data_IF_017027855327
#
_entry.id   IF_017027855327
#
_cell.length_a   1.000
_cell.length_b   1.000
_cell.length_c   1.000
_cell.angle_alpha   90.00
_cell.angle_beta   90.00
_cell.angle_gamma   90.00
#
_symmetry.space_group_name_H-M   'P 1'
#
loop_
_entity.id
_entity.type
_entity.pdbx_description
1 polymer ?
#
# COMPACT_ATOMS: atom_id res chain seq x y z
N UNK A 1 13.57 -8.66 -24.66
CA UNK A 1 12.66 -8.21 -23.86
C UNK A 1 13.95 -7.32 -23.39
N UNK A 2 14.08 -5.77 -24.19
CA UNK A 2 15.15 -5.01 -23.02
C UNK A 2 14.54 -4.94 -21.97
N UNK A 3 15.97 -4.89 -21.36
CA UNK A 3 15.68 -4.08 -19.43
C UNK A 3 16.40 -2.58 -19.65
N UNK A 4 15.40 -1.99 -19.05
CA UNK A 4 15.60 -0.36 -19.18
C UNK A 4 15.83 -0.01 -18.04
N UNK A 5 16.91 0.47 -17.21
CA UNK A 5 16.83 1.41 -15.74
C UNK A 5 16.54 2.36 -15.81
N UNK A 6 15.49 2.71 -15.08
CA UNK A 6 14.98 3.93 -15.61
C UNK A 6 14.86 5.10 -13.90
N UNK A 7 14.34 6.29 -13.91
CA UNK A 7 13.70 7.10 -12.82
C UNK A 7 12.51 6.42 -12.04
N UNK A 8 11.91 6.51 -11.33
CA UNK A 8 10.88 6.31 -10.63
C UNK A 8 10.69 7.76 -9.77
N UNK A 9 9.24 8.70 -10.27
CA UNK A 9 8.99 10.00 -9.30
C UNK A 9 8.04 9.17 -8.41
N UNK A 10 7.84 10.12 -7.52
CA UNK A 10 6.75 9.93 -6.60
C UNK A 10 6.02 11.08 -6.35
N UNK A 11 4.40 10.81 -7.32
CA UNK A 11 3.33 11.79 -6.78
C UNK A 11 3.09 12.71 -6.06
N UNK A 12 3.08 13.76 -4.90
CA UNK A 12 2.85 14.25 -4.04
C UNK A 12 1.63 13.67 -3.71
N UNK A 13 1.13 12.90 -2.15
CA UNK A 13 -0.17 12.49 -1.74
C UNK A 13 -0.66 11.96 -2.52
N UNK A 14 -0.14 11.15 -3.41
CA UNK A 14 -0.54 9.89 -4.46
C UNK A 14 0.50 8.65 -4.82
N UNK A 15 -0.58 7.61 -4.02
CA UNK A 15 0.48 6.79 -3.80
C UNK A 15 -0.05 5.59 -5.10
N UNK A 16 -1.37 5.98 -6.03
CA UNK A 16 -1.82 4.99 -6.60
C UNK A 16 -0.63 5.12 -8.09
N UNK A 17 -0.73 6.43 -8.49
CA UNK A 17 0.35 6.62 -9.75
C UNK A 17 1.88 6.31 -9.12
N UNK A 18 2.65 6.06 -10.60
CA UNK A 18 4.27 6.36 -10.52
C UNK A 18 4.31 7.17 -11.82
N UNK A 19 5.51 7.71 -11.97
CA UNK A 19 6.36 8.53 -13.08
C UNK A 19 7.07 8.01 -12.90
N UNK A 20 7.43 7.11 -14.44
CA UNK A 20 8.32 6.57 -14.81
C UNK A 20 9.58 7.74 -15.94
N UNK A 21 10.27 8.30 -15.52
CA UNK A 21 11.20 8.67 -16.78
C UNK A 21 12.13 8.01 -17.40
N UNK A 22 11.97 7.92 -18.87
CA UNK A 22 12.79 7.23 -19.59
C UNK A 22 12.43 8.73 -20.63
N UNK A 23 14.28 8.71 -21.21
CA UNK A 23 14.86 9.69 -22.19
C UNK A 23 14.22 11.19 -21.48
N UNK A 24 13.31 11.49 -22.83
CA UNK A 24 12.66 12.55 -22.63
C UNK A 24 11.35 12.46 -22.39
N UNK A 25 10.45 10.96 -22.26
CA UNK A 25 9.58 10.55 -21.83
C UNK A 25 9.00 10.31 -20.70
N UNK A 26 7.67 10.76 -20.49
CA UNK A 26 7.32 10.78 -18.87
C UNK A 26 6.22 9.26 -18.92
N UNK A 27 6.28 8.39 -18.40
CA UNK A 27 5.25 7.19 -18.45
C UNK A 27 4.70 7.42 -17.00
N UNK A 28 3.17 7.46 -16.79
CA UNK A 28 2.03 7.83 -15.49
C UNK A 28 1.90 5.67 -15.85
N UNK A 29 1.85 5.59 -14.81
CA UNK A 29 1.68 4.05 -14.38
C UNK A 29 0.63 4.28 -13.07
N UNK A 30 -0.16 2.99 -13.14
CA UNK A 30 -1.16 2.97 -12.11
C UNK A 30 -1.06 1.62 -11.34
N UNK A 31 -0.53 1.72 -10.50
CA UNK A 31 0.21 0.61 -9.18
C UNK A 31 -1.63 -0.15 -8.78
N UNK A 32 -2.15 0.80 -8.16
CA UNK A 32 -3.48 -0.04 -7.61
C UNK A 32 -4.65 -0.38 -8.90
N UNK A 33 -3.98 -0.36 -10.14
CA UNK A 33 -5.28 -0.75 -11.09
C UNK A 33 -5.74 -2.44 -11.11
N UNK A 34 -5.12 -3.07 -9.95
CA UNK A 34 -5.72 -5.10 -10.38
C UNK A 34 -6.33 -4.66 -8.58
N UNK A 35 -7.25 -5.13 -7.92
CA UNK A 35 -7.98 -5.43 -6.63
C UNK A 35 -6.88 -6.21 -6.06
N UNK A 36 -6.63 -7.66 -7.05
CA UNK A 36 -6.08 -8.41 -6.14
C UNK A 36 -4.35 -7.88 -5.51
N UNK A 37 -4.08 -6.96 -5.93
CA UNK A 37 -2.77 -5.97 -5.53
C UNK A 37 -2.78 -5.65 -3.88
N UNK A 38 -4.47 -5.37 -3.59
CA UNK A 38 -4.28 -5.13 -2.41
C UNK A 38 -4.18 -6.48 -1.36
N UNK A 39 -4.22 -7.87 -1.70
CA UNK A 39 -3.93 -9.19 -0.91
C UNK A 39 -2.45 -9.16 -1.45
N UNK A 40 -1.93 -9.03 -2.81
CA UNK A 40 -0.60 -9.60 -2.87
C UNK A 40 0.38 -8.51 -3.93
N UNK A 41 0.95 -7.73 -3.17
CA UNK A 41 1.99 -6.79 -3.86
C UNK A 41 2.75 -7.00 -5.02
N UNK A 42 3.05 -8.29 -4.91
CA UNK A 42 4.07 -9.02 -5.78
C UNK A 42 3.01 -9.20 -7.18
N UNK A 43 2.13 -9.52 -7.14
CA UNK A 43 1.47 -9.63 -8.55
C UNK A 43 1.81 -8.04 -9.24
N UNK A 44 1.77 -6.74 -8.92
CA UNK A 44 2.42 -5.66 -9.31
C UNK A 44 3.89 -5.84 -10.53
N UNK A 45 4.73 -6.74 -9.84
CA UNK A 45 5.98 -7.28 -10.79
C UNK A 45 6.05 -8.34 -11.45
N UNK A 46 4.78 -9.23 -11.20
CA UNK A 46 4.17 -10.19 -12.25
C UNK A 46 3.44 -9.89 -13.24
N UNK A 47 2.57 -9.42 -13.60
CA UNK A 47 1.47 -8.97 -14.02
C UNK A 47 2.21 -7.43 -14.80
N UNK A 48 2.13 -7.88 -16.80
CA UNK A 48 2.26 -6.42 -17.05
C UNK A 48 1.28 -5.23 -16.74
N UNK A 49 1.75 -4.29 -16.09
CA UNK A 49 0.62 -2.54 -16.18
C UNK A 49 0.76 -1.82 -17.49
N UNK A 50 -0.47 -1.37 -17.76
CA UNK A 50 -0.76 -0.56 -18.56
C UNK A 50 -0.33 0.94 -18.18
N UNK A 51 0.47 1.87 -19.29
CA UNK A 51 1.12 2.65 -18.79
C UNK A 51 1.08 3.81 -19.74
N UNK A 52 0.64 5.33 -19.60
CA UNK A 52 0.01 6.26 -20.34
C UNK A 52 1.10 7.29 -20.66
N UNK A 53 1.15 7.81 -21.67
CA UNK A 53 2.54 8.93 -22.13
C UNK A 53 2.23 10.39 -21.62
N UNK A 54 2.83 11.36 -20.67
CA UNK A 54 2.03 12.31 -20.44
C UNK A 54 2.82 13.33 -20.84
N UNK A 55 2.72 14.70 -21.05
CA UNK A 55 3.62 15.67 -21.88
C UNK A 55 4.01 16.01 -20.68
N UNK A 56 5.40 17.25 -20.68
CA UNK A 56 5.91 17.48 -20.04
C UNK A 56 5.23 18.60 -19.30
N UNK A 57 4.53 19.91 -19.77
CA UNK A 57 3.56 20.23 -19.05
C UNK A 57 2.40 19.38 -18.26
N UNK A 58 2.02 18.45 -18.61
CA UNK A 58 0.96 17.85 -17.38
C UNK A 58 2.08 17.38 -16.70
N UNK A 59 3.39 16.81 -16.57
CA UNK A 59 4.10 16.28 -15.74
C UNK A 59 4.69 17.46 -14.74
N UNK A 60 4.87 18.84 -15.15
CA UNK A 60 5.48 19.55 -14.13
C UNK A 60 3.81 20.10 -13.35
N UNK A 61 2.58 20.07 -13.81
CA UNK A 61 1.66 20.17 -13.20
C UNK A 61 1.48 19.44 -11.97
N UNK A 62 1.85 18.40 -12.12
CA UNK A 62 2.36 17.31 -11.07
C UNK A 62 2.94 17.40 -10.40
N UNK A 63 2.69 17.80 -8.92
CA UNK A 63 3.37 17.98 -7.41
C UNK A 63 4.32 16.79 -7.17
N UNK A 64 5.20 16.80 -7.71
CA UNK A 64 6.06 15.58 -7.87
C UNK A 64 7.02 15.87 -6.35
N UNK A 65 6.69 15.35 -5.61
CA UNK A 65 7.21 15.37 -3.86
C UNK A 65 9.03 15.24 -4.43
N UNK A 66 9.36 16.17 -3.97
CA UNK A 66 11.05 16.50 -3.58
C UNK A 66 11.33 15.81 -2.27
N UNK A 67 12.44 14.92 -2.36
CA UNK A 67 12.87 14.12 -1.31
C UNK A 67 12.77 14.56 0.21
N UNK A 68 12.21 15.60 0.91
CA UNK A 68 12.27 16.59 2.10
C UNK A 68 12.90 15.21 2.53
N UNK A 69 14.19 15.05 3.42
CA UNK A 69 14.65 14.35 4.52
C UNK A 69 13.73 14.51 6.24
N UNK A 70 12.84 14.21 6.59
CA UNK A 70 12.49 14.43 7.59
C UNK A 70 12.71 12.95 8.72
N UNK A 71 13.89 13.48 9.01
CA UNK A 71 14.44 11.90 9.82
C UNK A 71 13.83 12.19 11.19
N UNK A 72 13.31 12.86 11.44
CA UNK A 72 12.51 12.74 13.04
C UNK A 72 11.10 12.24 13.24
N UNK A 73 10.04 12.54 12.16
CA UNK A 73 8.59 11.80 12.09
C UNK A 73 8.67 10.52 12.71
N UNK A 74 9.66 9.79 11.66
CA UNK A 74 9.45 8.05 12.18
C UNK A 74 9.70 7.79 13.82
N UNK A 75 10.59 8.23 14.51
CA UNK A 75 11.07 7.99 15.52
C UNK A 75 10.64 8.83 16.97
N UNK A 76 9.37 9.69 16.63
CA UNK A 76 8.69 10.39 17.32
C UNK A 76 7.07 9.59 17.25
N UNK A 77 6.91 9.07 15.89
CA UNK A 77 5.72 7.65 15.68
C UNK A 77 6.20 6.60 16.68
N UNK A 78 7.34 6.31 16.70
CA UNK A 78 7.53 4.72 17.48
C UNK A 78 7.78 5.29 18.45
N UNK A 79 8.41 6.31 19.09
CA UNK A 79 8.42 6.84 20.96
C UNK A 79 6.90 6.59 21.10
N UNK A 80 5.98 7.65 20.41
CA UNK A 80 4.60 7.80 20.74
C UNK A 80 4.03 6.05 21.08
N UNK A 81 4.20 5.30 20.51
CA UNK A 81 3.83 4.03 19.87
C UNK A 81 4.17 3.28 21.68
N UNK A 82 5.32 3.58 21.63
CA UNK A 82 5.62 2.63 22.84
C UNK A 82 5.26 3.16 24.31
N UNK A 83 5.40 4.90 24.06
CA UNK A 83 4.79 5.06 25.78
C UNK A 83 3.52 4.65 26.05
N UNK A 84 2.47 5.00 24.60
CA UNK A 84 1.03 4.74 24.71
C UNK A 84 0.66 3.15 25.16
N UNK A 85 1.85 2.59 24.66
CA UNK A 85 2.11 0.59 25.14
C UNK A 85 2.30 0.70 26.47
N UNK A 86 3.35 0.84 26.82
CA UNK A 86 3.68 1.06 28.50
C UNK A 86 2.23 1.28 29.00
N UNK A 87 1.63 2.48 29.04
CA UNK A 87 0.51 3.25 29.64
C UNK A 87 -0.61 2.29 29.51
N UNK A 88 -1.20 1.77 28.42
CA UNK A 88 -2.37 0.53 28.39
C UNK A 88 -2.07 -0.96 28.83
N UNK A 89 -1.00 -1.09 28.78
CA UNK A 89 -0.70 -2.54 29.15
C UNK A 89 -0.51 -2.59 30.91
N UNK A 90 -0.46 -1.61 31.02
CA UNK A 90 -1.10 -1.70 32.77
C UNK A 90 -2.83 -1.54 33.05
N UNK A 91 -3.46 -1.28 32.07
CA UNK A 91 -5.06 -1.41 32.47
C UNK A 91 -5.70 -2.37 31.35
N UNK A 92 -5.14 -2.58 30.70
CA UNK A 92 -5.58 -4.02 29.86
C UNK A 92 -6.79 -4.69 30.11
N UNK A 93 -6.93 -4.82 31.34
CA UNK A 93 -8.09 -5.35 32.15
C UNK A 93 -9.61 -4.43 31.93
N UNK A 94 -9.37 -3.17 32.25
CA UNK A 94 -10.71 -2.62 31.98
C UNK A 94 -11.22 -2.91 30.51
N UNK A 95 -10.25 -3.01 29.49
CA UNK A 95 -10.83 -3.20 28.19
C UNK A 95 -11.21 -4.42 27.63
N UNK A 96 -11.29 -5.86 28.84
CA UNK A 96 -12.18 -7.02 28.22
C UNK A 96 -13.25 -7.17 28.09
N UNK A 97 -14.03 -7.61 27.28
CA UNK A 97 -15.56 -7.76 27.26
C UNK A 97 -15.79 -9.41 27.10
N UNK A 98 -17.15 -9.54 27.06
CA UNK A 98 -17.40 -10.96 26.91
C UNK A 98 -18.55 -10.42 26.16
N UNK A 99 -18.70 -11.16 24.81
CA UNK A 99 -19.71 -11.34 23.68
C UNK A 99 -20.00 -12.44 23.35
N UNK A 100 -20.76 -12.67 22.97
CA UNK A 100 -20.99 -14.72 22.05
C UNK A 100 -20.24 -14.76 20.95
N UNK A 101 -19.56 -15.72 20.56
CA UNK A 101 -18.30 -15.92 19.37
C UNK A 101 -19.21 -15.39 18.30
N UNK A 102 -20.60 -15.50 17.90
CA UNK A 102 -20.78 -15.17 16.57
C UNK A 102 -21.40 -13.56 16.56
N UNK A 103 -21.12 -12.86 18.01
CA UNK A 103 -21.21 -11.72 17.58
C UNK A 103 -19.60 -11.11 17.30
N UNK A 104 -18.53 -11.46 17.72
CA UNK A 104 -17.10 -11.59 17.69
C UNK A 104 -16.70 -11.66 15.89
N UNK A 105 -17.52 -12.88 15.60
CA UNK A 105 -16.99 -13.16 14.40
C UNK A 105 -17.90 -11.89 13.27
N UNK A 106 -18.82 -11.67 13.34
CA UNK A 106 -19.76 -10.17 13.03
C UNK A 106 -19.15 -9.04 12.96
N UNK A 107 -18.38 -8.67 14.05
CA UNK A 107 -17.88 -7.61 14.32
C UNK A 107 -16.45 -7.74 13.40
N UNK A 108 -15.81 -8.68 13.24
CA UNK A 108 -14.71 -8.95 12.82
C UNK A 108 -15.13 -9.00 11.19
N UNK A 109 -15.97 -9.25 10.99
CA UNK A 109 -16.54 -9.10 9.61
C UNK A 109 -16.62 -8.10 9.19
N UNK A 110 -17.60 -7.18 9.38
CA UNK A 110 -18.15 -5.61 9.73
C UNK A 110 -16.54 -5.11 9.24
N UNK A 111 -15.58 -5.26 10.28
CA UNK A 111 -14.70 -4.66 10.34
C UNK A 111 -13.38 -4.24 9.30
N UNK A 112 -13.52 -5.69 8.72
CA UNK A 112 -12.56 -6.05 7.66
C UNK A 112 -13.63 -5.74 6.35
N UNK A 113 -15.13 -5.44 6.07
CA UNK A 113 -15.43 -4.89 5.01
C UNK A 113 -15.48 -3.45 5.41
N UNK A 114 -14.84 -2.52 6.27
CA UNK A 114 -14.71 -1.21 6.40
C UNK A 114 -13.67 -1.17 5.83
N UNK A 115 -12.83 -1.56 6.07
CA UNK A 115 -11.34 -1.59 5.75
C UNK A 115 -11.61 -1.82 3.90
N UNK A 116 -11.91 -2.63 3.53
CA UNK A 116 -12.17 -2.61 2.35
C UNK A 116 -12.76 -1.21 1.36
N UNK A 117 -14.25 -1.19 1.75
CA UNK A 117 -14.68 0.39 1.50
C UNK A 117 -14.05 1.16 1.60
N UNK A 118 -13.34 1.42 2.62
CA UNK A 118 -12.38 2.90 2.66
C UNK A 118 -11.42 2.38 1.87
N UNK A 119 -10.78 1.71 1.65
CA UNK A 119 -9.61 1.28 0.41
C UNK A 119 -10.69 1.71 -0.85
N UNK A 120 -11.39 0.84 -1.35
CA UNK A 120 -12.01 1.51 -2.51
C UNK A 120 -12.20 3.18 -2.38
N UNK A 121 -12.78 3.33 -1.75
CA UNK A 121 -12.97 4.97 -1.49
C UNK A 121 -11.56 6.07 -1.66
N UNK A 122 -10.44 5.54 -1.19
CA UNK A 122 -9.60 6.30 -1.53
C UNK A 122 -9.01 5.91 -2.56
N UNK A 123 -8.59 5.24 -3.26
CA UNK A 123 -8.51 4.40 -4.72
C UNK A 123 -9.48 5.38 -5.93
N UNK A 124 -10.48 5.53 -5.46
CA UNK A 124 -11.56 6.69 -6.10
C UNK A 124 -10.85 8.07 -6.29
N UNK A 125 -10.91 8.54 -4.92
CA UNK A 125 -10.57 9.94 -4.56
C UNK A 125 -9.15 9.98 -4.88
N UNK A 126 -8.12 8.77 -5.08
CA UNK A 126 -6.90 9.30 -6.00
C UNK A 126 -6.30 9.26 -7.56
N UNK A 127 -7.96 8.81 -8.00
CA UNK A 127 -7.58 8.83 -9.43
C UNK A 127 -7.19 10.36 -10.24
N UNK A 128 -6.65 10.56 -11.09
CA UNK A 128 -5.86 11.39 -11.62
C UNK A 128 -6.88 11.70 -12.97
N UNK A 129 -7.81 12.68 -13.36
CA UNK A 129 -8.21 12.99 -14.60
C UNK A 129 -7.37 13.13 -15.59
N UNK A 130 -6.52 13.50 -15.39
CA UNK A 130 -5.10 12.87 -16.57
C UNK A 130 -4.73 11.95 -16.82
N UNK A 131 -5.02 10.59 -16.37
CA UNK A 131 -4.91 9.52 -16.03
C UNK A 131 -5.98 9.14 -17.43
N UNK A 132 -7.28 9.44 -17.15
CA UNK A 132 -8.55 8.83 -17.31
C UNK A 132 -8.37 9.45 -19.06
N UNK A 133 -8.15 10.97 -19.39
CA UNK A 133 -8.84 11.43 -20.61
C UNK A 133 -7.24 11.15 -21.24
N UNK A 134 -6.09 10.26 -21.11
CA UNK A 134 -5.14 9.79 -21.96
C UNK A 134 -5.23 8.40 -22.20
N UNK A 135 -5.98 7.62 -21.58
CA UNK A 135 -6.37 6.18 -21.70
C UNK A 135 -6.63 5.48 -23.00
N UNK A 136 -6.85 6.30 -23.77
CA UNK A 136 -7.30 5.47 -25.11
C UNK A 136 -5.99 5.39 -25.79
N UNK A 137 -4.33 5.56 -25.09
CA UNK A 137 -3.15 5.28 -25.65
C UNK A 137 -2.34 4.22 -24.49
N UNK A 138 -3.56 3.19 -24.38
CA UNK A 138 -2.72 2.27 -23.59
C UNK A 138 -1.78 1.29 -24.16
N UNK A 139 -0.49 1.40 -23.40
CA UNK A 139 1.01 0.55 -23.86
C UNK A 139 0.93 -0.49 -22.34
N UNK A 140 1.54 -1.58 -22.39
CA UNK A 140 1.81 -2.71 -21.68
C UNK A 140 3.50 -2.61 -21.14
N UNK A 141 3.64 -2.46 -19.95
CA UNK A 141 5.19 -2.30 -19.59
C UNK A 141 5.13 -3.54 -18.21
N UNK A 142 6.05 -4.38 -18.02
CA UNK A 142 6.53 -4.83 -16.21
C UNK A 142 7.63 -3.95 -15.87
N UNK A 143 7.02 -3.76 -14.92
CA UNK A 143 7.88 -3.18 -13.96
C UNK A 143 8.92 -4.17 -12.64
N UNK A 144 10.24 -4.18 -12.51
CA UNK A 144 10.66 -5.03 -11.75
C UNK A 144 11.28 -4.18 -10.72
N UNK A 145 11.03 -4.22 -9.05
CA UNK A 145 12.15 -3.08 -8.32
C UNK A 145 13.04 -3.76 -7.78
N UNK A 146 14.19 -3.41 -7.36
CA UNK A 146 15.38 -3.59 -6.74
C UNK A 146 15.23 -4.60 -5.75
N UNK A 147 16.52 -5.28 -5.80
CA UNK A 147 16.42 -6.73 -4.91
C UNK A 147 16.38 -6.14 -3.16
N UNK A 148 16.78 -4.95 -3.03
CA UNK A 148 16.39 -4.31 -1.87
C UNK A 148 15.04 -4.18 -1.26
N UNK A 149 14.17 -3.19 -2.07
CA UNK A 149 12.91 -3.56 -1.99
C UNK A 149 11.87 -4.42 -1.94
N UNK A 150 12.03 -5.83 -2.91
CA UNK A 150 11.33 -6.80 -3.06
C UNK A 150 12.01 -7.46 -1.79
N UNK A 151 13.39 -7.77 -0.87
CA UNK A 151 13.36 -7.96 0.50
C UNK A 151 12.40 -7.42 1.16
N UNK A 152 12.12 -5.86 1.40
CA UNK A 152 11.84 -5.28 2.12
C UNK A 152 10.26 -5.62 2.05
N UNK A 153 9.54 -5.32 0.96
CA UNK A 153 8.08 -5.76 0.51
C UNK A 153 7.71 -6.92 1.09
N UNK A 154 8.48 -8.17 0.99
CA UNK A 154 8.21 -9.36 1.33
C UNK A 154 8.29 -9.60 3.14
N UNK A 155 8.94 -9.05 3.69
CA UNK A 155 9.35 -8.69 4.93
C UNK A 155 8.17 -7.87 5.64
N UNK A 156 7.84 -6.87 4.95
CA UNK A 156 6.72 -6.25 5.49
C UNK A 156 5.31 -7.10 5.47
N UNK A 157 4.92 -7.45 4.60
CA UNK A 157 3.69 -8.42 4.04
C UNK A 157 3.78 -9.66 4.91
N UNK A 158 4.42 -10.68 4.85
CA UNK A 158 4.64 -11.34 6.16
C UNK A 158 4.93 -10.96 7.69
N UNK A 159 5.43 -9.87 8.20
CA UNK A 159 4.95 -9.18 9.26
C UNK A 159 3.72 -9.22 9.19
N UNK A 160 3.27 -8.03 8.52
CA UNK A 160 2.35 -6.94 9.27
C UNK A 160 0.85 -8.57 8.86
N UNK A 161 0.79 -9.02 8.01
CA UNK A 161 -0.06 -10.52 7.90
C UNK A 161 0.01 -11.56 8.63
N UNK A 162 1.33 -11.53 9.22
CA UNK A 162 1.51 -12.84 10.15
C UNK A 162 0.84 -12.02 11.60
N UNK A 163 0.93 -10.96 12.10
CA UNK A 163 0.29 -9.53 12.78
C UNK A 163 -0.99 -9.89 13.18
N UNK A 164 -1.34 -9.84 11.71
CA UNK A 164 -2.95 -9.03 11.53
C UNK A 164 -3.47 -10.58 11.84
N UNK A 165 -3.35 -11.88 11.52
CA UNK A 165 -3.93 -13.00 11.06
C UNK A 165 -3.67 -13.67 13.22
N UNK A 166 -2.39 -13.52 13.05
CA UNK A 166 -2.94 -13.85 14.73
C UNK A 166 -3.53 -13.24 15.97
N UNK A 167 -3.41 -11.28 15.49
CA UNK A 167 -4.65 -10.70 16.27
C UNK A 167 -6.03 -11.03 16.09
N UNK A 168 -6.72 -11.62 14.86
CA UNK A 168 -7.54 -12.24 14.59
C UNK A 168 -7.58 -13.84 15.58
N UNK A 169 -7.06 -14.51 14.98
CA UNK A 169 -6.67 -15.99 15.67
C UNK A 169 -6.89 -15.68 16.72
N UNK A 170 -6.11 -14.69 17.88
CA UNK A 170 -6.61 -14.95 19.09
C UNK A 170 -8.23 -14.23 19.82
N UNK A 171 -8.90 -13.11 18.90
CA UNK A 171 -10.12 -12.72 19.30
C UNK A 171 -11.14 -14.03 19.00
N UNK A 172 -10.93 -14.27 17.41
CA UNK A 172 -11.96 -15.88 17.28
C UNK A 172 -12.09 -16.67 17.57
N UNK A 173 -10.89 -17.68 17.72
CA UNK A 173 -10.84 -18.57 18.07
C UNK A 173 -10.10 -19.30 19.80
N UNK A 174 -9.27 -18.02 20.07
CA UNK A 174 -8.76 -18.51 21.75
C UNK A 174 -9.55 -17.29 22.65
N UNK A 175 -10.77 -16.92 21.92
CA UNK A 175 -11.45 -15.72 22.58
C UNK A 175 -11.38 -14.59 23.24
N UNK A 176 -9.69 -14.18 23.40
CA UNK A 176 -9.11 -13.24 23.96
C UNK A 176 -10.03 -12.02 23.45
N UNK A 177 -11.03 -11.81 24.23
CA UNK A 177 -11.70 -10.43 23.66
C UNK A 177 -11.67 -9.40 24.46
N UNK A 178 -10.43 -8.46 23.84
CA UNK A 178 -10.13 -7.61 24.64
C UNK A 178 -9.96 -6.29 23.17
N UNK A 179 -10.31 -5.06 23.64
CA UNK A 179 -11.02 -3.84 22.51
C UNK A 179 -9.66 -3.52 22.24
N UNK A 180 -8.54 -3.31 22.80
CA UNK A 180 -7.31 -2.86 22.49
C UNK A 180 -6.84 -3.86 21.35
N UNK A 181 -6.99 -5.41 21.47
CA UNK A 181 -6.47 -6.19 20.99
C UNK A 181 -7.22 -6.01 19.13
N UNK A 182 -8.79 -6.27 19.24
CA UNK A 182 -9.55 -5.49 18.18
C UNK A 182 -9.74 -4.39 17.12
N UNK A 183 -8.93 -3.19 18.12
CA UNK A 183 -8.38 -2.34 17.36
C UNK A 183 -7.25 -2.31 16.56
N UNK A 184 -5.90 -3.26 17.65
CA UNK A 184 -4.73 -3.68 17.14
C UNK A 184 -4.90 -4.47 15.79
N UNK A 185 -5.75 -5.25 15.48
CA UNK A 185 -6.21 -6.39 14.50
C UNK A 185 -6.51 -5.14 13.38
N UNK A 186 -7.73 -4.16 13.63
CA UNK A 186 -8.19 -3.48 12.71
C UNK A 186 -6.99 -2.73 12.03
N UNK A 187 -6.12 -1.89 12.76
CA UNK A 187 -5.05 -1.24 12.28
C UNK A 187 -3.80 -2.50 12.15
N UNK A 188 -4.10 -3.14 12.10
CA UNK A 188 -2.32 -3.93 11.47
C UNK A 188 -3.16 -4.32 9.92
N UNK A 189 -4.55 -4.99 9.75
CA UNK A 189 -5.17 -5.31 8.81
C UNK A 189 -4.63 -3.92 7.64
N UNK A 190 -5.51 -2.85 8.49
CA UNK A 190 -5.10 -1.48 7.35
C UNK A 190 -3.80 -1.24 6.65
N UNK A 191 -2.65 -1.26 7.72
CA UNK A 191 -1.20 -1.49 7.20
C UNK A 191 -1.24 -2.58 6.19
N UNK A 192 -1.60 -3.73 6.66
CA UNK A 192 -0.99 -4.76 5.33
C UNK A 192 -1.58 -4.36 4.19
N UNK A 193 -3.00 -3.84 4.01
CA UNK A 193 -3.80 -2.93 2.65
C UNK A 193 -2.67 -2.35 2.13
N UNK A 194 -2.60 -1.28 2.75
CA UNK A 194 -1.97 0.16 2.53
C UNK A 194 -0.28 -0.31 1.82
N UNK A 195 0.45 -1.09 2.50
CA UNK A 195 2.27 -1.51 2.15
C UNK A 195 1.37 -2.59 0.53
N UNK A 196 0.33 -3.25 0.91
CA UNK A 196 0.19 -3.25 -0.75
C UNK A 196 0.44 -2.35 -1.88
N UNK A 197 -0.10 -1.46 -1.58
CA UNK A 197 0.02 -0.33 -2.61
C UNK A 197 0.92 0.06 -3.03
N UNK A 198 1.62 0.24 -1.59
CA UNK A 198 2.90 0.76 -2.39
C UNK A 198 4.47 -0.01 -2.58
N UNK A 199 3.75 -0.83 -3.32
CA UNK A 199 4.83 -2.13 -4.02
C UNK A 199 5.69 -1.85 -4.76
N UNK A 200 6.25 -0.59 -5.43
CA UNK A 200 7.34 -0.07 -5.83
C UNK A 200 7.66 1.19 -5.05
N UNK A 201 8.57 1.47 -4.06
CA UNK A 201 8.85 2.55 -3.04
C UNK A 201 10.59 2.99 -4.29
N UNK A 202 11.39 2.49 -5.00
CA UNK A 202 12.62 2.84 -5.14
C UNK A 202 12.50 3.99 -6.33
N UNK A 203 13.38 4.78 -6.21
CA UNK A 203 13.77 5.84 -7.45
C UNK A 203 14.16 5.19 -8.39
N UNK A 204 14.85 3.88 -8.68
CA UNK A 204 15.46 3.32 -10.15
C UNK A 204 14.86 2.19 -9.89
N UNK A 205 14.04 1.81 -11.07
CA UNK A 205 12.93 0.57 -11.43
C UNK A 205 13.44 -0.46 -12.86
N UNK A 206 13.25 -1.28 -12.61
CA UNK A 206 13.88 -1.88 -14.13
C UNK A 206 12.50 -2.20 -14.80
N UNK A 207 12.75 -1.47 -15.98
CA UNK A 207 11.16 -1.62 -17.01
C UNK A 207 11.56 -2.50 -18.20
N UNK A 208 10.47 -3.69 -18.48
CA UNK A 208 10.63 -4.53 -19.08
C UNK A 208 9.52 -3.94 -20.10
N UNK A 209 9.80 -3.07 -21.42
CA UNK A 209 9.47 -3.22 -22.34
C UNK A 209 8.57 -4.03 -23.07
N UNK A 210 6.94 -4.71 -23.55
CA UNK A 210 6.64 -5.08 -24.48
C UNK A 210 6.94 -4.68 -26.13
N UNK A 211 8.04 -5.17 -26.62
CA UNK A 211 8.48 -4.24 -27.76
C UNK A 211 7.29 -4.87 -28.77
N UNK A 212 6.47 -3.79 -29.25
CA UNK A 212 4.95 -3.91 -30.25
C UNK A 212 6.25 -3.72 -31.44
N UNK A 213 6.84 -5.21 -31.47
CA UNK A 213 6.50 -5.71 -33.28
C UNK A 213 5.33 -5.78 -33.76
#
# INVERSE_FOLDING_TARGET
METLLCESKVINKNPKYRIIKYDSEYLMIDLASNWIVFFFPFINWLIPKTYVKITKNDYEKLNIVKPVKNKSIGWTIFAGIVLLGGTVRRNTYLFDFQLEELIVWSSCFIGFLEIIFFYCYLNKKLTLNIYNESKNNELKLRLLPSFKNICFTIFYYLFTGFMSYGAFYLLVFENVQNLILYVSWLFMTMLFMFMNMHSIIDKKVHIFLKSNK
#
